data_IF_363630612870
#
_entry.id   IF_363630612870
#
_cell.length_a   1.000
_cell.length_b   1.000
_cell.length_c   1.000
_cell.angle_alpha   90.00
_cell.angle_beta   90.00
_cell.angle_gamma   90.00
#
_symmetry.space_group_name_H-M   'P 1'
#
loop_
_entity.id
_entity.type
_entity.pdbx_description
1 polymer ?
#
# COMPACT_ATOMS: atom_id res chain seq x y z
N UNK A 1 21.83 -21.40 -13.00
CA UNK A 1 22.76 -21.61 -13.45
C UNK A 1 23.67 -22.23 -13.01
N UNK A 2 24.86 -21.86 -12.74
CA UNK A 2 26.08 -22.15 -12.18
C UNK A 2 25.75 -24.07 -12.00
N UNK A 3 24.39 -24.23 -11.50
CA UNK A 3 24.88 -25.51 -10.97
C UNK A 3 24.03 -26.69 -12.40
N UNK A 4 23.65 -25.79 -13.09
CA UNK A 4 23.07 -26.32 -14.63
C UNK A 4 24.38 -26.94 -15.22
N UNK A 5 24.69 -25.41 -15.55
CA UNK A 5 26.58 -25.52 -16.51
C UNK A 5 27.24 -26.50 -15.83
N UNK A 6 27.24 -27.08 -14.38
CA UNK A 6 28.60 -27.65 -13.65
C UNK A 6 27.78 -29.32 -14.23
N UNK A 7 26.62 -29.49 -13.88
CA UNK A 7 25.63 -30.83 -13.69
C UNK A 7 26.00 -31.08 -15.84
N UNK A 8 25.88 -30.56 -16.75
CA UNK A 8 26.06 -30.47 -18.14
C UNK A 8 27.75 -30.81 -18.35
N UNK A 9 28.34 -30.19 -17.58
CA UNK A 9 29.77 -30.61 -17.68
C UNK A 9 30.03 -31.68 -17.49
N UNK A 10 29.53 -32.15 -16.08
CA UNK A 10 30.52 -33.23 -15.47
C UNK A 10 29.10 -34.80 -16.31
N UNK A 11 27.89 -34.80 -16.17
CA UNK A 11 27.08 -35.49 -16.37
C UNK A 11 27.03 -35.71 -18.12
N UNK A 12 27.10 -34.91 -18.66
CA UNK A 12 27.17 -35.17 -20.77
C UNK A 12 28.52 -34.79 -21.27
N UNK A 13 29.32 -34.32 -20.55
CA UNK A 13 31.21 -34.27 -21.19
C UNK A 13 30.74 -32.77 -22.19
N UNK A 14 29.84 -31.75 -22.09
CA UNK A 14 29.90 -30.83 -22.66
C UNK A 14 30.90 -29.80 -22.49
N UNK A 15 31.62 -29.81 -23.60
CA UNK A 15 32.91 -28.75 -23.48
C UNK A 15 32.53 -26.94 -23.84
N UNK A 16 32.92 -26.31 -22.67
CA UNK A 16 32.43 -24.98 -22.28
C UNK A 16 33.61 -24.24 -22.78
N UNK A 17 34.59 -24.58 -23.32
CA UNK A 17 35.86 -23.83 -24.13
C UNK A 17 35.63 -22.88 -26.03
N UNK A 18 33.93 -22.75 -26.34
CA UNK A 18 34.00 -22.06 -27.43
C UNK A 18 33.40 -21.04 -27.13
N UNK A 19 32.76 -20.40 -28.21
CA UNK A 19 31.92 -19.10 -28.31
C UNK A 19 30.46 -19.27 -27.54
N UNK A 20 29.87 -20.75 -27.30
CA UNK A 20 28.73 -20.64 -26.88
C UNK A 20 28.91 -20.27 -24.75
N UNK A 21 30.34 -20.31 -24.53
CA UNK A 21 30.38 -20.22 -22.91
C UNK A 21 30.43 -18.72 -22.73
N UNK A 22 30.85 -17.90 -24.03
CA UNK A 22 30.90 -16.40 -24.59
C UNK A 22 29.68 -15.59 -24.38
N UNK A 23 28.55 -16.56 -24.95
CA UNK A 23 27.23 -15.96 -25.15
C UNK A 23 26.68 -16.37 -23.45
N UNK A 24 26.81 -17.73 -22.78
CA UNK A 24 26.05 -17.69 -21.62
C UNK A 24 26.95 -17.39 -20.86
N UNK A 25 27.98 -16.91 -20.55
CA UNK A 25 27.94 -15.84 -19.56
C UNK A 25 27.11 -14.13 -19.56
N UNK A 26 27.49 -13.88 -21.26
CA UNK A 26 26.44 -12.62 -21.19
C UNK A 26 24.88 -12.66 -20.87
N UNK A 27 24.51 -13.72 -21.67
CA UNK A 27 23.25 -13.86 -20.94
C UNK A 27 22.88 -14.14 -19.59
N UNK A 28 23.95 -14.42 -18.77
CA UNK A 28 23.79 -14.66 -16.86
C UNK A 28 24.18 -12.94 -16.63
N UNK A 29 24.66 -12.31 -17.37
CA UNK A 29 25.19 -10.56 -16.81
C UNK A 29 23.77 -10.33 -16.64
N UNK A 30 23.79 -10.83 -18.54
CA UNK A 30 22.43 -9.96 -18.99
C UNK A 30 21.09 -10.14 -17.90
N UNK A 31 20.45 -11.64 -17.53
CA UNK A 31 19.65 -11.92 -17.03
C UNK A 31 19.63 -11.27 -15.30
N UNK A 32 20.89 -11.07 -14.82
CA UNK A 32 21.55 -10.47 -13.50
C UNK A 32 20.93 -9.35 -13.14
N UNK A 33 21.27 -8.71 -14.41
CA UNK A 33 21.34 -7.27 -14.77
C UNK A 33 19.39 -6.83 -14.44
N UNK A 34 18.91 -7.79 -15.33
CA UNK A 34 17.44 -7.22 -15.68
C UNK A 34 17.01 -7.61 -14.15
N UNK A 35 17.15 -8.55 -13.62
CA UNK A 35 16.60 -8.76 -12.29
C UNK A 35 16.59 -8.04 -11.18
N UNK A 36 18.16 -7.23 -11.08
CA UNK A 36 18.86 -5.88 -10.41
C UNK A 36 17.77 -4.97 -10.75
N UNK A 37 17.57 -4.58 -12.03
CA UNK A 37 16.85 -3.26 -12.61
C UNK A 37 15.28 -3.31 -12.08
N UNK A 38 15.24 -4.71 -12.32
CA UNK A 38 13.60 -4.92 -12.12
C UNK A 38 12.91 -4.89 -10.30
N UNK A 39 14.15 -5.20 -9.49
CA UNK A 39 14.06 -4.94 -8.18
C UNK A 39 14.04 -3.72 -7.83
N UNK A 40 14.72 -2.81 -8.28
CA UNK A 40 14.53 -1.28 -8.31
C UNK A 40 13.20 -0.67 -8.56
N UNK A 41 12.28 -1.19 -9.36
CA UNK A 41 11.45 -0.62 -9.86
C UNK A 41 10.00 -0.41 -9.42
N UNK A 42 9.64 0.82 -9.31
CA UNK A 42 8.21 1.36 -9.14
C UNK A 42 6.85 0.56 -9.42
N UNK A 43 6.07 0.10 -9.53
CA UNK A 43 5.19 0.39 -10.37
C UNK A 43 4.37 1.33 -10.52
N UNK A 44 3.88 0.55 -11.96
CA UNK A 44 3.58 2.52 -12.73
C UNK A 44 1.98 3.01 -12.29
N UNK A 45 2.23 4.23 -12.30
CA UNK A 45 1.36 5.11 -11.61
C UNK A 45 0.25 4.80 -12.56
N UNK A 46 -1.06 4.49 -12.28
CA UNK A 46 -2.29 4.56 -13.51
C UNK A 46 -2.86 6.02 -12.49
N UNK A 47 -3.49 6.14 -13.98
CA UNK A 47 -4.56 7.54 -12.98
C UNK A 47 -4.41 8.58 -13.69
N UNK A 48 -5.08 9.80 -12.77
CA UNK A 48 -4.53 11.47 -13.06
C UNK A 48 -4.33 11.78 -11.50
N UNK A 49 -3.95 12.63 -11.03
CA UNK A 49 -3.43 13.16 -9.94
C UNK A 49 -4.79 14.24 -10.23
N UNK A 50 -5.53 14.28 -8.87
CA UNK A 50 -6.75 15.28 -9.31
C UNK A 50 -6.87 16.17 -7.92
N UNK A 51 -5.87 15.65 -6.93
CA UNK A 51 -5.19 16.87 -5.83
C UNK A 51 -4.90 15.97 -4.39
N UNK A 52 -5.05 16.59 -3.44
CA UNK A 52 -4.96 16.40 -1.66
C UNK A 52 -5.92 16.40 -0.68
N UNK A 53 -6.00 15.09 -0.07
CA UNK A 53 -6.84 15.12 0.52
C UNK A 53 -6.23 15.05 1.86
N UNK A 54 -7.35 15.78 2.83
CA UNK A 54 -6.68 16.40 3.83
C UNK A 54 -7.85 16.05 5.15
N UNK A 55 -7.34 15.44 6.03
CA UNK A 55 -7.90 15.55 7.78
C UNK A 55 -7.33 16.01 8.57
N UNK A 56 -9.38 16.97 8.75
CA UNK A 56 -8.87 18.06 10.29
C UNK A 56 -10.16 17.35 11.38
N UNK A 57 -10.04 18.25 12.28
CA UNK A 57 -10.92 17.66 13.67
C UNK A 57 -12.76 17.40 13.12
N UNK A 58 -12.76 18.70 12.15
CA UNK A 58 -14.15 18.97 11.95
C UNK A 58 -14.45 19.27 10.34
N UNK A 59 -13.80 18.79 9.50
CA UNK A 59 -13.85 18.55 7.75
C UNK A 59 -13.38 18.00 7.31
N UNK A 60 -13.51 17.39 6.14
CA UNK A 60 -12.17 16.52 5.47
C UNK A 60 -12.39 17.87 4.16
N UNK A 61 -10.84 17.79 3.74
CA UNK A 61 -11.19 18.10 2.68
C UNK A 61 -10.31 17.92 1.20
N UNK A 62 -11.10 17.92 0.49
CA UNK A 62 -10.64 16.88 -0.98
C UNK A 62 -10.32 17.76 -2.02
N UNK A 63 -9.80 18.00 -2.65
CA UNK A 63 -9.45 18.59 -3.81
C UNK A 63 -9.67 19.89 -3.78
N UNK A 64 -9.40 21.07 -2.89
CA UNK A 64 -9.87 22.22 -2.22
C UNK A 64 -11.66 22.66 -1.82
N UNK A 65 -12.14 20.98 -2.01
CA UNK A 65 -13.77 20.98 -1.82
C UNK A 65 -13.76 20.50 0.04
N UNK A 66 -14.08 21.36 0.74
CA UNK A 66 -14.53 20.84 2.32
C UNK A 66 -15.99 20.36 2.82
N UNK A 67 -16.06 19.09 3.35
CA UNK A 67 -17.22 19.01 3.87
C UNK A 67 -17.16 18.35 5.28
N UNK A 68 -17.77 19.21 5.99
CA UNK A 68 -18.23 19.28 7.30
C UNK A 68 -18.44 17.76 7.65
N UNK A 69 -18.04 17.34 8.69
CA UNK A 69 -18.53 16.22 9.37
C UNK A 69 -19.96 15.98 9.77
N UNK A 70 -20.87 16.88 9.54
CA UNK A 70 -22.11 17.46 10.01
C UNK A 70 -23.13 16.72 8.98
N UNK A 71 -22.14 17.45 7.18
CA UNK A 71 -23.30 16.57 6.04
C UNK A 71 -22.58 15.07 5.60
N UNK A 72 -21.44 14.38 6.20
CA UNK A 72 -21.18 12.90 5.59
C UNK A 72 -21.99 11.72 6.19
N UNK A 73 -21.98 10.88 5.54
CA UNK A 73 -22.79 9.99 6.70
C UNK A 73 -21.93 8.81 7.04
N UNK A 74 -20.99 8.67 6.12
CA UNK A 74 -20.14 7.47 6.03
C UNK A 74 -18.76 8.00 5.67
N UNK A 75 -17.35 7.20 6.10
CA UNK A 75 -16.29 6.95 5.56
C UNK A 75 -15.59 6.23 5.78
N UNK A 76 -15.35 5.24 4.33
CA UNK A 76 -15.37 4.01 4.63
C UNK A 76 -13.53 3.76 3.82
N UNK A 77 -12.79 2.89 3.78
CA UNK A 77 -11.61 2.88 3.30
C UNK A 77 -11.39 1.46 2.78
N UNK A 78 -10.60 0.94 1.81
CA UNK A 78 -10.33 0.00 1.44
C UNK A 78 -8.79 0.21 1.33
N UNK A 79 -8.12 -1.56 1.20
CA UNK A 79 -6.85 -1.61 0.30
C UNK A 79 -5.62 -0.72 0.98
N UNK A 80 -6.09 -0.06 2.49
CA UNK A 80 -5.07 0.89 3.03
C UNK A 80 -3.48 0.67 3.68
N UNK A 81 -2.88 -0.72 3.45
CA UNK A 81 -1.81 -0.88 3.37
C UNK A 81 -0.82 -0.84 2.36
N UNK A 82 -0.97 -0.18 1.34
CA UNK A 82 -0.16 -0.18 0.17
C UNK A 82 0.40 1.06 0.49
N UNK A 83 2.02 0.90 1.00
CA UNK A 83 2.64 2.43 1.03
C UNK A 83 3.74 2.26 -0.13
N UNK A 84 4.04 3.46 -0.33
CA UNK A 84 4.72 3.46 -1.35
C UNK A 84 6.54 3.14 -1.32
N UNK A 85 7.12 2.21 -1.90
CA UNK A 85 8.39 1.69 -1.94
C UNK A 85 8.44 0.52 -0.74
N UNK A 86 7.03 0.20 -0.55
CA UNK A 86 6.84 -1.63 -0.17
C UNK A 86 6.83 -2.49 -1.12
N UNK A 87 7.75 -3.70 -0.13
CA UNK A 87 8.09 -4.54 -1.96
C UNK A 87 6.95 -5.71 -1.57
N UNK A 88 6.19 -5.96 -2.90
CA UNK A 88 5.11 -6.39 -3.62
C UNK A 88 5.32 -7.54 -4.33
N UNK A 89 6.01 -8.38 -4.78
CA UNK A 89 6.61 -9.44 -5.30
C UNK A 89 7.55 -10.15 -5.15
N UNK A 90 7.54 -11.39 -5.72
CA UNK A 90 8.95 -11.96 -4.99
C UNK A 90 9.78 -11.87 -5.74
N UNK A 91 10.88 -12.58 -5.79
CA UNK A 91 12.70 -11.66 -5.77
C UNK A 91 12.93 -12.26 -7.16
N UNK A 92 12.29 -13.40 -7.90
CA UNK A 92 12.22 -14.08 -9.17
C UNK A 92 11.32 -13.44 -10.32
N UNK A 93 10.35 -12.18 -10.01
CA UNK A 93 9.56 -11.74 -10.85
C UNK A 93 10.11 -10.39 -11.79
N UNK A 94 9.87 -10.80 -12.92
CA UNK A 94 10.43 -9.36 -13.92
C UNK A 94 9.26 -7.99 -13.79
N UNK A 95 8.40 -8.40 -12.73
CA UNK A 95 7.52 -7.53 -12.52
C UNK A 95 8.22 -6.23 -11.44
N UNK A 96 7.53 -5.26 -11.61
CA UNK A 96 8.11 -4.15 -10.43
C UNK A 96 8.01 -4.41 -9.17
N UNK A 97 9.09 -4.12 -8.13
CA UNK A 97 8.89 -4.72 -6.59
C UNK A 97 8.32 -3.72 -6.28
N UNK A 98 8.83 -2.57 -6.51
CA UNK A 98 8.01 -1.12 -5.24
C UNK A 98 7.02 -0.99 -5.72
N UNK A 99 5.99 -0.76 -4.55
CA UNK A 99 4.90 -0.60 -4.48
C UNK A 99 5.03 0.87 -4.80
N UNK A 100 3.94 1.65 -5.67
CA UNK A 100 3.61 2.86 -6.02
C UNK A 100 3.16 3.93 -4.81
N UNK A 101 2.05 2.90 -3.93
CA UNK A 101 1.16 3.31 -2.73
C UNK A 101 0.32 3.68 -3.21
N UNK A 102 -0.78 4.17 -3.94
CA UNK A 102 -1.77 4.56 -5.00
C UNK A 102 -2.71 3.14 -4.79
N UNK A 103 -2.55 1.68 -4.40
CA UNK A 103 -3.61 0.77 -4.47
C UNK A 103 -4.33 1.40 -2.90
N UNK A 104 -4.44 2.78 -2.83
CA UNK A 104 -5.45 2.13 -1.48
C UNK A 104 -6.86 3.34 -2.16
N UNK A 105 -7.80 3.07 -1.11
CA UNK A 105 -8.85 3.90 -1.86
C UNK A 105 -10.10 3.80 -0.77
N UNK A 106 -10.45 5.41 -0.77
CA UNK A 106 -12.00 5.48 0.19
C UNK A 106 -13.11 5.89 -0.75
N UNK A 107 -14.20 5.72 0.40
CA UNK A 107 -15.62 6.04 0.02
C UNK A 107 -15.96 6.80 0.72
N UNK A 108 -16.66 8.32 0.65
CA UNK A 108 -17.20 8.90 1.25
C UNK A 108 -18.74 9.13 0.58
N UNK A 109 -19.72 8.58 1.47
CA UNK A 109 -20.98 8.91 1.45
C UNK A 109 -21.67 9.78 2.26
N UNK A 110 -21.95 11.13 1.46
CA UNK A 110 -22.65 12.01 2.19
C UNK A 110 -24.15 11.81 2.49
N UNK A 111 -24.82 12.54 3.61
CA UNK A 111 -26.35 12.72 4.08
C UNK A 111 -27.09 12.63 2.93
N UNK A 112 -26.85 13.05 1.83
CA UNK A 112 -27.48 13.48 0.42
C UNK A 112 -27.71 12.73 -0.22
N UNK A 113 -26.87 11.24 0.03
CA UNK A 113 -27.02 10.17 -0.66
C UNK A 113 -25.80 10.04 -1.94
N UNK A 114 -25.02 11.60 -2.12
CA UNK A 114 -23.62 11.26 -2.93
C UNK A 114 -22.91 10.70 -2.25
N UNK A 115 -21.88 9.70 -3.12
CA UNK A 115 -20.95 9.48 -2.86
C UNK A 115 -20.11 9.75 -3.59
N UNK A 116 -18.64 9.48 -3.15
CA UNK A 116 -17.23 10.34 -3.62
C UNK A 116 -15.96 9.27 -2.99
N UNK A 117 -15.55 8.64 -4.55
CA UNK A 117 -14.34 7.53 -4.36
C UNK A 117 -13.02 8.26 -5.16
N UNK A 118 -12.58 8.00 -4.38
CA UNK A 118 -10.95 8.29 -4.65
C UNK A 118 -9.83 7.41 -4.19
N UNK A 119 -8.97 7.21 -5.48
CA UNK A 119 -7.61 6.11 -4.88
C UNK A 119 -6.63 7.57 -4.67
N UNK A 120 -5.86 6.89 -3.21
CA UNK A 120 -5.43 7.79 -2.57
C UNK A 120 -3.74 6.84 -2.27
N UNK A 121 -2.42 8.02 -2.27
CA UNK A 121 -1.26 7.65 -2.06
C UNK A 121 -0.85 7.62 -1.10
N UNK A 122 -0.26 6.60 -0.43
CA UNK A 122 0.32 6.68 1.07
C UNK A 122 2.00 6.59 1.06
N UNK A 123 2.59 7.23 1.72
CA UNK A 123 4.24 7.00 1.51
C UNK A 123 4.53 7.37 3.04
N UNK A 124 5.94 6.53 2.93
CA UNK A 124 5.97 6.60 4.81
C UNK A 124 6.00 7.61 5.67
N UNK A 125 6.17 8.85 5.29
CA UNK A 125 5.52 10.11 6.26
C UNK A 125 3.91 10.38 6.39
N UNK A 126 3.82 9.62 5.34
CA UNK A 126 1.49 10.64 4.99
C UNK A 126 0.90 9.22 5.41
N UNK A 127 1.12 8.16 6.13
CA UNK A 127 0.09 6.69 7.12
C UNK A 127 -0.88 6.96 7.04
N UNK A 128 -2.01 6.97 7.04
CA UNK A 128 -3.41 7.25 8.03
C UNK A 128 -3.48 7.12 9.30
N UNK A 129 -2.56 5.53 9.58
CA UNK A 129 -2.59 5.50 11.00
C UNK A 129 -1.46 6.47 11.70
N UNK A 130 -1.08 7.40 11.01
CA UNK A 130 -0.62 8.34 11.60
C UNK A 130 -1.30 9.90 11.83
N UNK A 131 -3.03 9.76 11.46
CA UNK A 131 -4.16 10.90 11.69
C UNK A 131 -5.18 10.05 12.81
N UNK A 132 -4.69 8.95 13.49
CA UNK A 132 -5.34 8.31 14.50
C UNK A 132 -6.44 9.27 15.31
N UNK A 133 -5.76 10.12 15.66
CA UNK A 133 -6.65 11.39 16.46
C UNK A 133 -7.66 11.85 16.09
N UNK A 134 -7.51 12.19 14.44
CA UNK A 134 -8.39 12.81 13.75
C UNK A 134 -9.72 11.41 13.41
N UNK A 135 -9.03 10.24 13.03
CA UNK A 135 -9.91 9.49 12.90
C UNK A 135 -10.57 8.46 13.88
N UNK A 136 -10.09 8.99 15.15
CA UNK A 136 -10.46 8.59 16.20
C UNK A 136 -12.37 9.44 16.53
N UNK A 137 -11.57 10.70 16.03
CA UNK A 137 -12.82 11.77 15.88
C UNK A 137 -13.99 10.99 15.27
N UNK A 138 -13.68 10.98 14.07
CA UNK A 138 -14.51 10.66 13.31
C UNK A 138 -15.48 9.23 13.55
N UNK A 139 -14.72 8.31 14.06
CA UNK A 139 -15.84 7.55 14.67
C UNK A 139 -16.54 7.74 16.21
N UNK A 140 -16.28 8.87 16.55
CA UNK A 140 -16.98 9.30 17.90
C UNK A 140 -17.94 10.09 17.00
N UNK A 141 -17.76 10.45 16.36
CA UNK A 141 -18.86 11.30 15.52
C UNK A 141 -20.08 9.98 14.53
N UNK A 142 -19.62 8.80 14.67
CA UNK A 142 -20.31 7.65 13.88
C UNK A 142 -20.03 7.81 12.07
N UNK A 143 -19.24 8.84 11.42
CA UNK A 143 -18.45 8.46 10.27
C UNK A 143 -17.60 7.19 9.84
N UNK A 144 -16.76 7.13 10.76
CA UNK A 144 -16.09 5.55 10.75
C UNK A 144 -16.56 4.51 11.82
N UNK A 145 -16.15 3.19 10.97
CA UNK A 145 -16.55 2.18 11.68
C UNK A 145 -15.41 1.58 12.84
N UNK A 146 -15.69 1.46 13.98
CA UNK A 146 -14.50 0.41 15.04
C UNK A 146 -13.64 -0.56 14.06
N UNK A 147 -14.40 -1.05 13.42
CA UNK A 147 -13.87 -2.31 12.40
C UNK A 147 -12.84 -1.72 11.40
N UNK A 148 -13.31 -0.39 11.31
CA UNK A 148 -12.07 0.08 9.88
C UNK A 148 -11.16 0.82 10.71
N UNK A 149 -11.58 1.37 11.68
CA UNK A 149 -10.35 2.27 12.51
C UNK A 149 -9.35 1.15 13.24
N UNK A 150 -9.55 -0.05 13.71
CA UNK A 150 -9.09 -0.93 13.81
C UNK A 150 -7.67 -1.85 12.81
N UNK A 151 -8.44 -1.67 11.67
CA UNK A 151 -7.52 -2.12 10.19
C UNK A 151 -6.44 -0.88 10.04
N UNK A 152 -7.32 0.10 10.14
CA UNK A 152 -6.19 0.80 9.41
C UNK A 152 -4.84 1.78 10.45
N UNK A 153 -5.26 1.27 11.69
CA UNK A 153 -4.34 1.37 12.81
C UNK A 153 -3.53 -0.08 13.11
N UNK A 154 -3.64 -0.83 12.02
CA UNK A 154 -2.93 -2.37 11.91
C UNK A 154 -3.12 -3.14 13.64
N UNK A 155 -4.08 -2.55 14.63
CA UNK A 155 -4.52 -3.07 15.60
C UNK A 155 -5.05 -4.67 15.42
N UNK A 156 -4.14 -5.51 15.55
CA UNK A 156 -4.26 -6.57 15.53
C UNK A 156 -4.76 -7.99 16.41
N UNK A 157 -4.12 -7.33 17.69
CA UNK A 157 -3.64 -8.13 18.95
C UNK A 157 -5.49 -8.13 19.72
N UNK A 158 -5.99 -9.10 20.15
CA UNK A 158 -7.08 -9.35 20.82
C UNK A 158 -7.12 -8.25 22.22
N UNK A 159 -6.11 -8.46 22.70
CA UNK A 159 -6.01 -7.19 24.03
C UNK A 159 -5.77 -6.09 23.77
N UNK A 160 -4.80 -5.90 22.79
CA UNK A 160 -5.04 -4.37 22.18
C UNK A 160 -5.99 -3.78 21.69
N UNK A 161 -6.96 -4.89 20.83
CA UNK A 161 -8.12 -4.32 20.50
C UNK A 161 -9.21 -3.70 21.37
N UNK A 162 -9.24 -4.36 22.62
CA UNK A 162 -10.04 -5.01 23.73
C UNK A 162 -9.74 -3.20 24.34
N UNK A 163 -8.14 -3.06 24.98
CA UNK A 163 -7.89 -1.70 25.09
C UNK A 163 -7.97 -0.51 24.59
N UNK A 164 -8.09 -0.84 23.07
CA UNK A 164 -8.59 0.37 22.21
C UNK A 164 -10.22 0.72 22.13
N UNK A 165 -10.75 -0.13 22.25
CA UNK A 165 -12.31 -0.21 22.41
C UNK A 165 -12.80 0.46 24.07
N UNK A 166 -12.26 -0.10 25.17
CA UNK A 166 -12.65 0.96 26.23
C UNK A 166 -12.11 2.47 26.12
N UNK A 167 -10.94 3.00 25.38
CA UNK A 167 -10.19 4.05 25.33
C UNK A 167 -11.08 4.54 24.56
N UNK A 168 -11.53 4.17 23.46
CA UNK A 168 -12.88 4.65 22.58
C UNK A 168 -14.13 5.42 23.26
N UNK A 169 -14.30 4.66 23.84
CA UNK A 169 -15.69 4.24 24.70
C UNK A 169 -16.05 5.42 25.70
N UNK A 170 -15.16 5.27 26.90
CA UNK A 170 -14.65 6.74 27.69
C UNK A 170 -14.41 7.80 27.44
N UNK A 171 -13.87 7.79 26.20
CA UNK A 171 -13.92 9.50 25.73
C UNK A 171 -15.02 9.38 25.00
N UNK A 172 -16.30 8.76 24.80
CA UNK A 172 -17.37 9.24 24.43
C UNK A 172 -18.51 9.78 25.60
N UNK A 173 -18.22 9.16 26.68
CA UNK A 173 -19.18 8.91 27.74
C UNK A 173 -18.76 10.81 28.69
N UNK A 174 -17.59 11.28 27.99
CA UNK A 174 -17.33 12.62 28.89
C UNK A 174 -18.01 13.72 27.87
#
# INVERSE_FOLDING_TARGET
MIFLIYYLKHSFGYNFKGFETGILILGTIYTIGLLISTFFRYEREIGKYCGRISFYENHINIENKDYDLGEIQKLEFFSTFDIKGDFTNYLLDFTPHLSNGLNNSFILTLKNGNKIEYNFLQTKSEQLKYYKDVLTNYHKNGIISCLELLNILKIEDYNEIQKFKKEITIANTV
#
